data_IF_343670872636
#
_entry.id   IF_343670872636
#
_cell.length_a   1.000
_cell.length_b   1.000
_cell.length_c   1.000
_cell.angle_alpha   90.00
_cell.angle_beta   90.00
_cell.angle_gamma   90.00
#
_symmetry.space_group_name_H-M   'P 1'
#
loop_
_entity.id
_entity.type
_entity.pdbx_description
1 polymer ?
#
# COMPACT_ATOMS: atom_id res chain seq x y z
N UNK A 1 -7.89 -4.78 5.24
CA UNK A 1 -6.94 -4.01 6.07
C UNK A 1 -7.40 -3.75 7.59
N UNK A 2 -8.61 -3.32 7.62
CA UNK A 2 -9.31 -2.59 9.09
C UNK A 2 -8.46 -3.58 9.86
N UNK A 3 -8.89 -4.99 10.17
CA UNK A 3 -8.24 -5.71 11.46
C UNK A 3 -7.25 -6.08 11.44
N UNK A 4 -6.39 -6.11 10.26
CA UNK A 4 -5.06 -6.19 10.53
C UNK A 4 -4.27 -5.00 11.13
N UNK A 5 -4.90 -3.66 10.84
CA UNK A 5 -4.32 -2.25 11.14
C UNK A 5 -4.52 -2.08 12.91
N UNK A 6 -5.86 -3.01 12.86
CA UNK A 6 -6.56 -3.07 14.67
C UNK A 6 -5.29 -4.06 15.68
N UNK A 7 -4.76 -5.16 14.60
CA UNK A 7 -3.76 -5.88 15.54
C UNK A 7 -2.41 -5.31 15.59
N UNK A 8 -2.01 -4.57 14.06
CA UNK A 8 -0.58 -4.24 13.76
C UNK A 8 -0.83 -2.92 13.37
N UNK A 9 -0.86 -1.85 14.15
CA UNK A 9 -1.23 -0.59 13.58
C UNK A 9 0.02 0.11 12.70
N UNK A 10 0.97 -0.38 12.98
CA UNK A 10 2.34 -0.34 12.50
C UNK A 10 3.08 -1.07 11.31
N UNK A 11 2.21 -1.85 10.98
CA UNK A 11 2.41 -2.48 9.51
C UNK A 11 1.96 -1.56 8.40
N UNK A 12 3.04 -1.45 7.44
CA UNK A 12 3.00 -1.28 5.84
C UNK A 12 1.96 -2.03 5.45
N UNK A 13 1.40 -1.16 4.63
CA UNK A 13 0.00 -1.75 3.31
C UNK A 13 1.01 -1.47 1.98
N UNK A 14 0.70 -1.95 0.96
CA UNK A 14 0.44 -1.54 -0.56
C UNK A 14 -0.57 -2.52 -1.11
N UNK A 15 -1.80 -1.48 -1.55
CA UNK A 15 -2.68 -2.43 -2.06
C UNK A 15 -2.37 -2.11 -3.84
N UNK A 16 -3.22 -3.39 -3.93
CA UNK A 16 -2.93 -3.72 -5.35
C UNK A 16 -4.33 -4.30 -5.90
N UNK A 17 -5.32 -3.19 -6.88
CA UNK A 17 -5.96 -3.39 -7.24
C UNK A 17 -6.32 -3.18 -8.84
N UNK A 18 -7.57 -3.98 -9.47
CA UNK A 18 -7.44 -4.19 -10.95
C UNK A 18 -8.59 -3.09 -11.05
N UNK A 19 -9.39 -2.30 -10.44
CA UNK A 19 -9.86 -1.07 -10.53
C UNK A 19 -9.72 0.28 -9.86
N UNK A 20 -8.48 1.03 -10.75
CA UNK A 20 -7.99 2.27 -9.62
C UNK A 20 -8.86 3.39 -9.62
N UNK A 21 -9.87 3.50 -9.50
CA UNK A 21 -11.09 4.33 -9.47
C UNK A 21 -11.20 4.95 -8.36
N UNK A 22 -11.24 6.37 -8.05
CA UNK A 22 -11.54 7.18 -6.67
C UNK A 22 -12.00 6.46 -5.59
N UNK A 23 -13.21 5.75 -5.56
CA UNK A 23 -13.89 4.72 -4.83
C UNK A 23 -13.07 3.89 -4.52
N UNK A 24 -12.13 3.43 -5.01
CA UNK A 24 -11.19 2.57 -4.67
C UNK A 24 -10.12 2.95 -3.81
N UNK A 25 -9.57 4.22 -4.41
CA UNK A 25 -8.12 4.53 -4.14
C UNK A 25 -8.41 5.19 -2.60
N UNK A 26 -9.53 6.47 -2.43
CA UNK A 26 -9.02 7.26 -1.41
C UNK A 26 -9.74 6.23 -0.26
N UNK A 27 -10.28 5.37 -0.03
CA UNK A 27 -10.54 4.63 0.84
C UNK A 27 -9.42 3.90 1.58
N UNK A 28 -8.50 3.22 0.49
CA UNK A 28 -7.25 2.92 0.95
C UNK A 28 -6.36 3.84 1.79
N UNK A 29 -6.29 4.67 1.34
CA UNK A 29 -4.80 5.41 1.82
C UNK A 29 -5.39 6.33 3.08
N UNK A 30 -6.99 6.79 2.82
CA UNK A 30 -7.73 7.23 4.41
C UNK A 30 -7.81 6.01 5.33
N UNK A 31 -7.64 4.83 5.04
CA UNK A 31 -7.53 3.65 5.67
C UNK A 31 -6.49 3.39 6.72
N UNK A 32 -4.75 4.05 5.70
CA UNK A 32 -3.26 4.29 6.36
C UNK A 32 -2.46 2.94 5.54
N UNK A 33 -3.01 3.39 3.63
CA UNK A 33 -1.89 2.42 3.18
C UNK A 33 -1.22 3.41 2.26
N UNK A 34 0.22 2.99 2.78
CA UNK A 34 1.25 3.86 1.78
C UNK A 34 1.30 3.87 0.84
N UNK A 35 0.34 2.97 -0.13
CA UNK A 35 0.57 2.80 -1.91
C UNK A 35 -0.86 2.38 -1.97
N UNK A 36 -1.12 2.82 -3.14
CA UNK A 36 -2.17 1.90 -4.15
C UNK A 36 -2.03 1.61 -5.11
N UNK A 37 -1.54 0.72 -5.86
CA UNK A 37 -1.18 0.12 -7.09
C UNK A 37 -2.03 -0.11 -8.44
N UNK A 38 -2.39 -0.66 -9.40
CA UNK A 38 -2.58 -0.73 -10.10
C UNK A 38 -2.56 -1.95 -10.76
N UNK A 39 -3.27 -3.13 -10.90
CA UNK A 39 -2.95 -4.16 -11.72
C UNK A 39 -3.65 -4.35 -13.18
N UNK A 40 -2.05 -4.41 -14.35
CA UNK A 40 -1.66 -5.11 -14.03
C UNK A 40 -0.27 -4.45 -13.90
N UNK A 41 0.60 -4.99 -12.94
CA UNK A 41 2.12 -4.17 -12.58
C UNK A 41 3.10 -5.37 -12.77
N UNK A 42 4.12 -5.05 -13.08
CA UNK A 42 5.80 -5.62 -13.87
C UNK A 42 5.81 -6.04 -12.08
N UNK A 43 6.61 -7.36 -11.79
CA UNK A 43 7.37 -7.49 -10.38
C UNK A 43 8.53 -7.04 -10.20
N UNK A 44 9.18 -6.06 -11.17
CA UNK A 44 10.56 -5.47 -10.72
C UNK A 44 10.44 -3.61 -10.02
N UNK A 45 9.29 -3.60 -10.90
CA UNK A 45 8.09 -2.47 -10.40
C UNK A 45 7.71 -2.38 -8.96
N UNK A 46 7.01 -3.78 -8.47
CA UNK A 46 6.35 -3.71 -7.34
C UNK A 46 7.36 -4.20 -6.52
N UNK A 47 8.22 -4.77 -6.82
CA UNK A 47 9.68 -4.82 -5.64
C UNK A 47 10.51 -3.12 -5.48
N UNK A 48 10.22 -2.24 -6.28
CA UNK A 48 10.62 -0.94 -6.40
C UNK A 48 10.17 -0.56 -5.46
N UNK A 49 8.77 -0.69 -5.42
CA UNK A 49 7.84 0.12 -4.58
C UNK A 49 7.96 -0.34 -2.65
N UNK A 50 7.74 -1.80 -2.98
CA UNK A 50 8.30 -2.18 -1.78
C UNK A 50 9.39 -2.04 -0.42
N UNK A 51 10.60 -2.04 -1.65
CA UNK A 51 11.75 -1.50 -0.73
C UNK A 51 11.45 0.06 -0.77
N UNK A 52 10.92 1.15 -0.95
CA UNK A 52 11.05 2.57 -1.13
C UNK A 52 10.23 2.32 0.39
N UNK A 53 9.25 1.22 0.15
CA UNK A 53 8.31 1.57 1.24
C UNK A 53 9.04 1.10 2.48
N UNK A 54 10.01 -0.06 2.51
CA UNK A 54 10.62 -0.44 3.28
C UNK A 54 12.19 0.40 4.33
N UNK A 55 12.41 1.63 3.13
CA UNK A 55 13.60 2.41 3.40
C UNK A 55 13.09 3.75 3.89
N UNK A 56 11.97 4.12 3.46
CA UNK A 56 11.06 5.46 4.28
C UNK A 56 10.31 5.22 5.70
N UNK A 57 10.08 3.75 6.04
CA UNK A 57 10.08 3.65 7.52
C UNK A 57 11.30 3.49 8.41
N UNK A 58 12.47 3.07 7.38
CA UNK A 58 14.12 2.88 8.22
C UNK A 58 14.85 4.34 9.20
N UNK A 59 14.13 5.78 8.44
CA UNK A 59 14.21 6.91 8.92
C UNK A 59 13.26 8.11 9.18
N UNK A 60 12.56 7.52 9.65
CA UNK A 60 11.11 7.99 10.87
C UNK A 60 11.36 7.28 12.47
#
# INVERSE_FOLDING_TARGET
FREIRATQPNMLAVFLTGDPTLGTVYPAIDSGAGRVLAKPIGIDELKQVVEEQLTTRATQ
#
